data_IF_647972511834
#
_entry.id   IF_647972511834
#
_cell.length_a   1.000
_cell.length_b   1.000
_cell.length_c   1.000
_cell.angle_alpha   90.00
_cell.angle_beta   90.00
_cell.angle_gamma   90.00
#
_symmetry.space_group_name_H-M   'P 1'
#
loop_
_entity.id
_entity.type
_entity.pdbx_description
1 polymer ?
#
# COMPACT_ATOMS: atom_id res chain seq x y z
N UNK A 1 17.18 -15.52 5.38
CA UNK A 1 16.55 -15.12 3.80
C UNK A 1 17.21 -13.57 3.79
N UNK A 2 17.03 -13.31 2.76
CA UNK A 2 17.88 -11.85 2.44
C UNK A 2 16.98 -11.04 2.26
N UNK A 3 16.30 -10.16 2.39
CA UNK A 3 15.41 -8.59 2.30
C UNK A 3 16.19 -7.48 1.52
N UNK A 4 15.74 -7.03 0.25
CA UNK A 4 15.46 -5.59 -0.24
C UNK A 4 14.32 -4.77 0.15
N UNK A 5 14.52 -4.13 0.50
CA UNK A 5 13.61 -2.99 0.83
C UNK A 5 13.89 -1.45 0.25
N UNK A 6 13.16 -0.94 -0.81
CA UNK A 6 13.35 0.25 -1.01
C UNK A 6 12.00 0.84 -1.47
N UNK A 7 11.71 1.85 -1.28
CA UNK A 7 10.18 2.61 -1.25
C UNK A 7 10.68 4.02 -2.37
N UNK A 8 9.91 4.70 -2.35
CA UNK A 8 10.05 6.25 -3.19
C UNK A 8 8.21 6.57 -2.51
N UNK A 9 8.58 8.01 -2.09
CA UNK A 9 6.74 8.75 -2.67
C UNK A 9 7.43 10.22 -2.77
N UNK A 10 6.74 10.52 -4.00
CA UNK A 10 7.12 11.83 -4.57
C UNK A 10 5.50 12.69 -4.56
N UNK A 11 5.22 13.92 -4.63
CA UNK A 11 3.95 15.12 -4.15
C UNK A 11 3.20 14.93 -6.11
N UNK A 12 4.14 14.52 -6.83
CA UNK A 12 3.92 14.92 -8.30
C UNK A 12 4.13 16.17 -8.90
N UNK A 13 4.00 16.62 -9.84
CA UNK A 13 3.88 18.06 -10.52
C UNK A 13 2.85 19.13 -10.60
N UNK A 14 1.87 17.71 -9.75
CA UNK A 14 0.73 19.73 -9.73
C UNK A 14 -0.24 19.51 -8.25
N UNK A 15 -0.18 18.38 -7.77
CA UNK A 15 -0.50 18.65 -6.69
C UNK A 15 0.22 19.29 -5.55
N UNK A 16 -0.48 20.23 -4.53
CA UNK A 16 0.49 20.89 -3.61
C UNK A 16 0.33 20.45 -2.80
N UNK A 17 0.47 19.18 -2.19
CA UNK A 17 0.64 18.35 -0.64
C UNK A 17 0.71 16.97 -1.42
N UNK A 18 1.71 16.13 -1.02
CA UNK A 18 1.47 14.62 -0.94
C UNK A 18 0.44 13.89 0.27
N UNK A 19 -0.99 13.58 -0.50
CA UNK A 19 -1.98 12.79 0.44
C UNK A 19 -1.61 11.17 0.65
N UNK A 20 -0.57 10.55 -0.07
CA UNK A 20 0.01 9.38 -0.04
C UNK A 20 0.45 9.30 1.31
N UNK A 21 0.29 8.15 1.95
CA UNK A 21 0.94 7.78 3.13
C UNK A 21 1.40 6.14 2.91
N UNK A 22 2.95 5.67 3.40
CA UNK A 22 3.05 4.39 3.61
C UNK A 22 3.66 3.82 4.79
N UNK A 23 3.74 2.43 4.90
CA UNK A 23 4.89 1.87 6.37
C UNK A 23 5.22 0.88 5.28
N UNK A 24 6.18 0.30 6.19
CA UNK A 24 7.45 -0.55 5.75
C UNK A 24 7.57 -1.27 7.36
N UNK A 25 7.40 -2.43 7.73
CA UNK A 25 7.84 -3.37 9.08
C UNK A 25 8.27 -4.41 8.88
N UNK A 26 9.67 -4.73 9.62
CA UNK A 26 10.47 -5.71 9.31
C UNK A 26 10.48 -6.45 10.48
N UNK A 27 10.17 -7.29 11.18
CA UNK A 27 10.32 -8.08 12.62
C UNK A 27 10.72 -9.72 12.82
N UNK A 28 11.65 -9.85 13.55
CA UNK A 28 12.26 -11.38 13.74
C UNK A 28 11.52 -12.08 14.73
N UNK A 29 10.71 -13.17 15.16
CA UNK A 29 9.99 -13.76 16.00
C UNK A 29 10.51 -15.07 15.74
N UNK A 30 11.58 -15.42 16.71
CA UNK A 30 12.49 -16.47 16.53
C UNK A 30 13.30 -16.29 15.21
N UNK A 31 13.25 -17.33 14.62
CA UNK A 31 13.53 -17.89 13.53
C UNK A 31 13.04 -17.16 12.07
N UNK A 32 11.67 -16.98 12.42
CA UNK A 32 10.56 -16.49 11.21
C UNK A 32 10.54 -15.04 11.49
N UNK A 33 11.37 -14.88 9.88
CA UNK A 33 11.09 -12.83 9.80
C UNK A 33 9.73 -12.84 8.70
N UNK A 34 8.91 -11.95 9.35
CA UNK A 34 7.73 -11.20 8.65
C UNK A 34 8.13 -9.93 8.46
N UNK A 35 7.65 -9.60 7.35
CA UNK A 35 7.50 -7.93 6.73
C UNK A 35 5.74 -7.76 6.58
N UNK A 36 5.84 -6.40 7.12
CA UNK A 36 4.32 -6.06 6.62
C UNK A 36 4.59 -4.68 5.56
N UNK A 37 4.32 -4.39 4.51
CA UNK A 37 3.97 -2.90 3.88
C UNK A 37 2.65 -2.74 3.05
N UNK A 38 2.31 -1.84 3.48
CA UNK A 38 1.04 -1.02 3.29
C UNK A 38 1.19 0.61 2.29
N UNK A 39 0.17 0.72 1.94
CA UNK A 39 0.35 2.10 0.80
C UNK A 39 -1.29 2.77 1.03
N UNK A 40 -1.19 3.97 1.14
CA UNK A 40 -2.63 4.58 1.41
C UNK A 40 -2.47 6.04 0.56
N UNK A 41 -3.87 5.76 -0.45
CA UNK A 41 -3.73 6.62 -1.35
C UNK A 41 -5.13 7.68 -0.76
N UNK A 42 -4.14 9.55 -0.39
CA UNK A 42 -5.56 9.80 0.49
C UNK A 42 -6.17 11.07 -0.50
N UNK A 43 -7.59 10.84 -1.03
CA UNK A 43 -8.34 10.99 -2.09
C UNK A 43 -8.28 12.71 -2.47
N UNK A 44 -7.35 13.01 -3.06
CA UNK A 44 -7.08 14.39 -3.22
C UNK A 44 -8.63 15.44 -3.88
N UNK A 45 -9.53 15.02 -3.95
CA UNK A 45 -10.52 15.99 -4.07
C UNK A 45 -11.28 15.99 -2.86
N UNK A 46 -10.97 15.65 -1.98
CA UNK A 46 -11.37 16.02 -0.52
C UNK A 46 -10.16 16.67 0.31
N UNK A 47 -10.59 17.78 0.89
CA UNK A 47 -9.96 18.41 2.03
C UNK A 47 -9.44 16.89 3.21
N UNK A 48 -8.15 16.88 3.64
CA UNK A 48 -7.65 16.45 4.90
C UNK A 48 -7.43 14.43 4.15
N UNK A 49 -7.00 14.17 2.68
CA UNK A 49 -7.17 13.24 2.20
C UNK A 49 -5.89 12.44 3.17
N UNK A 50 -4.67 13.32 3.38
CA UNK A 50 -3.79 13.19 4.62
C UNK A 50 -3.77 12.49 5.99
N UNK A 51 -4.98 13.20 6.37
CA UNK A 51 -5.42 12.57 7.71
C UNK A 51 -5.83 11.11 7.61
N UNK A 52 -6.74 10.85 6.75
CA UNK A 52 -7.22 9.43 6.37
C UNK A 52 -6.13 8.49 6.24
N UNK A 53 -5.36 8.66 5.00
CA UNK A 53 -4.15 8.05 4.91
C UNK A 53 -3.37 7.32 6.04
N UNK A 54 -3.06 8.55 7.05
CA UNK A 54 -1.92 8.32 7.69
C UNK A 54 -2.49 7.49 9.03
N UNK A 55 -3.89 8.13 9.17
CA UNK A 55 -4.84 7.43 10.37
C UNK A 55 -4.72 5.61 9.93
N UNK A 56 -4.79 5.68 9.02
CA UNK A 56 -5.21 4.05 8.04
C UNK A 56 -3.48 3.77 8.34
N UNK A 57 -2.66 4.16 7.95
CA UNK A 57 -1.51 3.65 8.06
C UNK A 57 -0.26 3.23 9.39
N UNK A 58 -1.42 4.09 10.41
CA UNK A 58 -0.85 4.23 11.83
C UNK A 58 -1.77 2.73 12.52
N UNK A 59 -2.80 2.99 12.24
CA UNK A 59 -3.89 1.58 12.30
C UNK A 59 -2.82 0.00 12.38
N UNK A 60 -2.24 0.06 11.03
CA UNK A 60 -1.54 -1.16 10.37
C UNK A 60 -0.20 -1.12 11.52
N UNK A 61 0.35 0.06 11.19
CA UNK A 61 1.42 -0.10 12.14
C UNK A 61 1.09 -0.68 13.38
N UNK A 62 0.08 0.01 13.96
CA UNK A 62 -0.20 -0.60 15.57
C UNK A 62 -0.89 -2.31 15.58
N UNK A 63 -1.01 -2.60 14.50
CA UNK A 63 -1.49 -4.07 14.62
C UNK A 63 -0.89 -4.86 14.03
N UNK A 64 0.74 -4.56 13.88
CA UNK A 64 1.75 -5.15 13.32
C UNK A 64 2.40 -5.27 14.75
N UNK A 65 2.44 -4.30 15.70
CA UNK A 65 3.50 -3.73 16.77
C UNK A 65 2.93 -4.64 18.40
N UNK A 66 1.47 -4.54 18.36
CA UNK A 66 0.76 -4.95 19.73
C UNK A 66 -0.03 -6.24 19.14
N UNK A 67 -0.83 -6.45 17.59
CA UNK A 67 -1.59 -8.10 17.86
C UNK A 67 -1.02 -9.05 16.99
N UNK A 68 0.14 -8.79 15.82
CA UNK A 68 0.32 -9.41 15.63
C UNK A 68 1.78 -10.40 15.96
N UNK A 69 2.41 -9.94 17.22
CA UNK A 69 3.47 -10.72 18.02
C UNK A 69 2.30 -11.27 18.91
N UNK A 70 1.36 -11.46 19.23
CA UNK A 70 0.31 -12.05 20.12
C UNK A 70 -0.12 -13.52 19.18
N UNK A 71 -0.73 -13.25 17.86
CA UNK A 71 -0.87 -13.97 16.67
C UNK A 71 0.18 -14.80 16.67
N UNK A 72 1.25 -14.20 16.31
CA UNK A 72 2.84 -15.18 15.82
C UNK A 72 3.18 -16.40 17.63
N UNK A 73 2.32 -15.91 18.38
CA UNK A 73 2.38 -17.01 19.70
C UNK A 73 1.62 -17.72 19.93
N UNK A 74 0.36 -17.47 19.61
CA UNK A 74 -1.17 -18.08 20.07
C UNK A 74 -1.23 -19.09 18.65
N UNK A 75 -1.64 -18.11 17.41
CA UNK A 75 -2.34 -19.60 16.13
C UNK A 75 -2.18 -18.12 15.17
N UNK A 76 -1.02 -17.92 14.09
CA UNK A 76 -1.07 -17.32 13.20
C UNK A 76 -1.90 -17.96 11.81
N UNK A 77 -3.25 -17.70 12.16
CA UNK A 77 -3.88 -18.39 10.34
C UNK A 77 -4.50 -17.27 9.26
N UNK A 78 -4.40 -17.58 8.01
CA UNK A 78 -5.47 -16.49 7.27
C UNK A 78 -6.24 -16.27 7.83
N UNK A 79 -7.22 -16.82 8.65
CA UNK A 79 -8.62 -16.43 9.39
C UNK A 79 -8.28 -15.55 10.27
N UNK A 80 -7.15 -15.84 11.24
CA UNK A 80 -7.28 -14.97 12.46
C UNK A 80 -7.03 -13.57 12.12
N UNK A 81 -5.86 -13.86 11.31
CA UNK A 81 -5.54 -12.35 10.33
C UNK A 81 -6.40 -11.22 9.86
N UNK A 82 -7.00 -11.80 8.99
CA UNK A 82 -8.16 -11.44 8.09
C UNK A 82 -9.63 -11.03 8.89
N UNK A 83 -9.66 -11.61 10.46
CA UNK A 83 -10.95 -11.12 11.00
C UNK A 83 -10.19 -10.18 11.89
N UNK A 84 -8.97 -9.99 11.86
CA UNK A 84 -8.41 -9.11 13.11
C UNK A 84 -8.47 -7.58 12.30
N UNK A 85 -7.66 -7.87 10.76
CA UNK A 85 -7.85 -6.21 9.91
C UNK A 85 -9.16 -6.05 9.87
N UNK A 86 -10.36 -7.18 9.22
CA UNK A 86 -11.40 -6.76 9.22
C UNK A 86 -12.25 -5.54 10.64
N UNK A 87 -11.85 -5.76 11.35
CA UNK A 87 -12.48 -5.60 12.79
C UNK A 87 -12.01 -4.13 12.72
N UNK A 88 -10.40 -3.75 12.85
CA UNK A 88 -9.72 -2.91 12.65
C UNK A 88 -10.48 -1.84 11.75
N UNK A 89 -10.50 -2.03 10.22
CA UNK A 89 -10.95 -1.19 9.21
C UNK A 89 -12.18 -0.57 9.32
N UNK A 90 -12.90 -1.64 9.58
CA UNK A 90 -14.11 -0.90 10.30
C UNK A 90 -14.57 -0.19 10.99
N UNK A 91 -13.77 0.00 12.11
CA UNK A 91 -13.41 0.79 13.43
C UNK A 91 -12.66 1.74 12.75
N UNK A 92 -12.06 2.06 12.10
CA UNK A 92 -11.56 2.58 11.52
C UNK A 92 -12.57 3.77 10.37
N UNK A 93 -12.89 3.10 9.96
CA UNK A 93 -14.15 3.65 8.41
C UNK A 93 -14.91 4.26 9.31
N UNK A 94 -15.65 3.86 10.74
CA UNK A 94 -16.49 4.56 11.43
C UNK A 94 -16.02 5.89 11.58
N UNK A 95 -15.07 5.40 12.87
CA UNK A 95 -14.07 7.25 13.41
C UNK A 95 -13.95 7.59 12.33
N UNK A 96 -13.39 7.53 11.19
CA UNK A 96 -13.47 8.49 9.59
C UNK A 96 -14.65 9.42 9.56
N UNK A 97 -15.96 8.61 9.04
CA UNK A 97 -16.86 8.72 8.75
C UNK A 97 -17.58 9.93 9.62
N UNK A 98 -17.31 9.17 10.74
CA UNK A 98 -17.50 10.09 12.46
C UNK A 98 -17.14 11.80 12.26
N UNK A 99 -15.55 11.75 12.30
CA UNK A 99 -14.65 12.46 11.99
C UNK A 99 -15.17 13.69 10.89
N UNK A 100 -15.14 12.84 10.01
CA UNK A 100 -15.67 13.77 8.45
C UNK A 100 -16.94 14.45 9.21
N UNK A 101 -17.99 13.56 9.17
CA UNK A 101 -18.94 14.44 9.63
C UNK A 101 -19.50 15.67 10.79
N UNK A 102 -19.09 15.41 11.78
CA UNK A 102 -18.63 16.13 13.32
C UNK A 102 -18.00 17.65 12.42
N UNK A 103 -16.99 17.55 11.74
CA UNK A 103 -16.12 18.49 11.13
C UNK A 103 -16.82 19.47 9.87
N UNK A 104 -18.43 19.24 9.18
CA UNK A 104 -18.29 19.30 8.22
C UNK A 104 -17.76 18.98 6.72
N UNK A 105 -17.19 18.48 6.52
CA UNK A 105 -15.47 18.29 5.83
C UNK A 105 -15.89 16.68 4.81
N UNK A 106 -15.45 16.39 4.31
CA UNK A 106 -15.02 14.96 3.53
C UNK A 106 -13.44 14.88 3.86
N UNK A 107 -13.10 13.41 3.82
CA UNK A 107 -12.06 12.41 3.49
C UNK A 107 -12.12 10.85 3.34
N UNK A 108 -11.19 10.54 2.71
CA UNK A 108 -11.20 9.50 2.64
C UNK A 108 -9.64 8.82 2.13
N UNK A 109 -9.78 7.77 2.08
CA UNK A 109 -8.37 6.89 1.59
C UNK A 109 -8.29 5.41 0.95
N UNK A 110 -7.29 5.23 0.07
CA UNK A 110 -7.10 3.70 -0.52
C UNK A 110 -6.66 3.11 0.32
N UNK A 111 -6.65 1.73 0.78
CA UNK A 111 -5.42 0.99 1.65
C UNK A 111 -5.11 -0.40 0.97
N UNK A 112 -3.78 -0.61 0.51
CA UNK A 112 -3.44 -2.32 -0.01
C UNK A 112 -1.99 -1.94 1.06
N UNK A 113 -2.89 -3.43 2.01
CA UNK A 113 -1.43 -4.04 2.63
C UNK A 113 -0.70 -5.44 2.73
N UNK A 114 0.36 -5.74 2.28
CA UNK A 114 0.88 -7.28 2.54
C UNK A 114 0.93 -7.37 4.02
N UNK A 115 1.02 -8.74 4.45
CA UNK A 115 2.05 -9.22 5.33
C UNK A 115 3.00 -10.61 5.24
N UNK A 116 3.99 -10.34 4.63
CA UNK A 116 4.67 -11.60 4.43
C UNK A 116 5.59 -12.29 5.84
N UNK A 117 5.22 -13.41 5.11
CA UNK A 117 5.42 -14.30 6.04
C UNK A 117 6.07 -15.41 5.70
N UNK A 118 6.96 -16.81 6.46
CA UNK A 118 7.61 -17.69 5.62
C UNK A 118 7.16 -18.34 4.32
N UNK A 119 6.02 -18.52 4.86
CA UNK A 119 5.04 -19.39 4.01
C UNK A 119 4.07 -18.73 2.89
N UNK A 120 3.63 -17.48 3.18
CA UNK A 120 2.37 -16.87 2.16
C UNK A 120 2.53 -15.13 2.48
N UNK A 121 1.97 -14.75 1.57
CA UNK A 121 1.45 -13.45 1.53
C UNK A 121 0.26 -13.67 1.79
N UNK A 122 0.09 -12.63 2.66
CA UNK A 122 -1.67 -12.20 3.46
C UNK A 122 -2.20 -10.85 2.34
N UNK A 123 -3.21 -10.32 1.98
CA UNK A 123 -3.35 -8.79 1.31
C UNK A 123 -4.80 -8.93 1.89
N UNK A 124 -4.83 -7.42 2.23
CA UNK A 124 -6.01 -6.44 1.60
C UNK A 124 -6.05 -5.44 1.19
N UNK A 125 -7.48 -5.08 0.50
CA UNK A 125 -7.16 -4.08 -0.49
C UNK A 125 -9.04 -3.55 -0.32
N UNK A 126 -8.97 -2.04 0.01
CA UNK A 126 -10.14 -1.25 -0.37
C UNK A 126 -9.39 0.13 -1.35
N UNK A 127 -10.29 -0.33 -2.68
CA UNK A 127 -9.72 1.15 -3.52
C UNK A 127 -9.01 0.86 -4.76
N UNK A 128 -7.91 1.48 -5.11
CA UNK A 128 -7.29 0.87 -6.58
C UNK A 128 -5.79 1.17 -6.35
N UNK A 129 -5.11 1.41 -5.16
CA UNK A 129 -4.27 1.21 -4.60
C UNK A 129 -3.39 -0.13 -5.30
N UNK A 130 -2.46 -0.36 -5.95
CA UNK A 130 -1.87 -1.71 -6.58
C UNK A 130 -1.06 -2.34 -5.47
N UNK A 131 -0.91 -3.59 -5.74
CA UNK A 131 -0.20 -5.22 -5.05
C UNK A 131 0.38 -6.11 -6.24
N UNK A 132 1.40 -6.08 -6.93
CA UNK A 132 1.94 -6.87 -7.57
C UNK A 132 3.08 -7.90 -7.04
N UNK A 133 2.77 -9.40 -7.53
CA UNK A 133 3.72 -10.20 -6.87
C UNK A 133 4.34 -10.52 -8.26
N UNK A 134 6.25 -10.31 -8.23
CA UNK A 134 6.61 -11.14 -8.72
C UNK A 134 7.43 -12.35 -8.37
N UNK A 135 7.13 -13.58 -9.19
CA UNK A 135 7.34 -14.89 -8.65
C UNK A 135 8.58 -15.48 -9.42
N UNK A 136 9.51 -14.74 -10.28
CA UNK A 136 10.66 -15.24 -10.89
C UNK A 136 10.37 -15.70 -11.97
N UNK A 137 9.44 -15.27 -12.43
CA UNK A 137 8.63 -15.98 -14.28
C UNK A 137 7.68 -15.18 -14.48
N UNK A 138 6.80 -14.40 -13.70
CA UNK A 138 6.11 -13.42 -14.13
C UNK A 138 5.40 -12.55 -13.12
N UNK A 139 5.11 -11.50 -13.49
CA UNK A 139 3.94 -10.15 -12.58
C UNK A 139 2.85 -10.70 -12.55
N UNK A 140 2.39 -10.60 -11.65
CA UNK A 140 1.23 -11.01 -11.02
C UNK A 140 0.54 -9.62 -10.43
N UNK A 141 -0.67 -8.84 -10.97
CA UNK A 141 -1.34 -7.86 -10.46
C UNK A 141 -2.47 -8.88 -9.43
N UNK A 142 -2.00 -8.82 -8.21
CA UNK A 142 -2.95 -9.75 -6.61
C UNK A 142 -3.98 -8.71 -6.00
N UNK A 143 -3.97 -7.40 -6.41
CA UNK A 143 -5.07 -6.70 -6.30
C UNK A 143 -6.21 -6.10 -8.00
N UNK A 144 -7.36 -5.81 -7.62
CA UNK A 144 -8.52 -5.82 -8.53
C UNK A 144 -8.63 -4.01 -8.24
N UNK A 145 -8.72 -3.21 -9.17
CA UNK A 145 -9.02 -1.95 -8.93
C UNK A 145 -10.79 -1.76 -8.71
N UNK A 146 -10.94 -1.05 -7.54
CA UNK A 146 -12.44 -0.77 -7.03
C UNK A 146 -12.78 -0.01 -7.44
N UNK A 147 -13.16 0.88 -8.94
CA UNK A 147 -13.16 2.04 -9.61
C UNK A 147 -14.45 1.71 -10.38
N UNK A 148 -15.21 2.91 -10.71
CA UNK A 148 -16.37 3.01 -11.80
C UNK A 148 -15.86 1.79 -13.51
N UNK A 149 -14.71 2.50 -13.85
CA UNK A 149 -14.00 1.72 -15.00
C UNK A 149 -13.72 0.66 -14.82
N UNK A 150 -13.10 -0.23 -13.74
CA UNK A 150 -13.17 -1.77 -13.82
C UNK A 150 -14.59 -1.74 -14.03
N UNK A 151 -15.83 -1.65 -13.88
CA UNK A 151 -16.77 -2.34 -13.18
C UNK A 151 -17.53 -2.38 -14.08
N UNK A 152 -17.56 -1.30 -15.51
CA UNK A 152 -18.09 -0.85 -16.97
C UNK A 152 -17.18 -2.11 -17.72
N UNK A 153 -16.03 -2.43 -17.20
CA UNK A 153 -15.38 -3.05 -17.92
C UNK A 153 -16.18 -4.90 -17.73
N UNK A 154 -16.25 -4.98 -16.32
CA UNK A 154 -17.04 -6.15 -16.39
C UNK A 154 -18.22 -6.55 -16.42
N UNK A 155 -19.07 -5.34 -16.47
CA UNK A 155 -20.28 -5.34 -17.09
C UNK A 155 -19.93 -5.44 -19.09
N UNK A 156 -19.01 -5.42 -19.30
CA UNK A 156 -18.78 -6.08 -20.52
C UNK A 156 -19.05 -4.32 -22.13
N UNK A 157 -19.27 -3.29 -20.87
CA UNK A 157 -19.52 -2.07 -21.41
C UNK A 157 -17.95 -1.46 -21.77
N UNK A 158 -16.98 -1.43 -21.65
CA UNK A 158 -15.76 -1.11 -21.64
C UNK A 158 -14.96 -2.23 -22.06
N UNK A 159 -13.47 -2.09 -23.25
CA UNK A 159 -12.84 -3.48 -23.10
C UNK A 159 -11.38 -2.87 -22.26
N UNK A 160 -10.71 -3.69 -21.86
CA UNK A 160 -9.54 -3.52 -20.98
C UNK A 160 -8.89 -2.13 -21.24
N UNK A 161 -8.73 -2.03 -22.46
CA UNK A 161 -7.64 -1.04 -23.20
C UNK A 161 -8.20 0.79 -23.27
N UNK A 162 -9.98 0.40 -23.59
CA UNK A 162 -10.61 1.76 -23.32
C UNK A 162 -10.50 1.71 -21.33
N UNK A 163 -10.70 1.08 -20.63
CA UNK A 163 -11.26 1.08 -19.16
C UNK A 163 -9.77 1.59 -19.05
N UNK A 164 -8.20 1.73 -19.35
CA UNK A 164 -7.28 2.08 -18.41
C UNK A 164 -7.41 3.64 -19.00
N UNK A 165 -7.35 4.10 -20.10
CA UNK A 165 -7.57 5.54 -20.12
C UNK A 165 -9.26 6.35 -20.09
N UNK A 166 -9.74 5.46 -19.80
CA UNK A 166 -11.59 6.13 -19.56
C UNK A 166 -11.23 7.02 -18.13
N UNK A 167 -12.04 7.85 -18.33
CA UNK A 167 -12.06 8.79 -16.95
C UNK A 167 -12.54 8.47 -15.79
N UNK A 168 -13.50 7.29 -15.97
CA UNK A 168 -13.89 6.58 -14.65
C UNK A 168 -12.87 5.67 -13.76
N UNK A 169 -11.68 5.90 -14.45
CA UNK A 169 -10.69 5.17 -13.75
C UNK A 169 -10.51 5.67 -12.04
N UNK A 170 -10.77 7.23 -12.30
CA UNK A 170 -10.45 7.89 -11.42
C UNK A 170 -11.57 7.63 -9.98
N UNK A 171 -12.25 7.31 -10.65
CA UNK A 171 -14.10 7.24 -9.66
C UNK A 171 -14.08 6.10 -8.76
N UNK A 172 -13.80 5.90 -7.18
CA UNK A 172 -13.72 5.02 -6.62
C UNK A 172 -14.86 4.60 -6.26
N UNK A 173 -15.24 3.59 -6.07
CA UNK A 173 -16.43 2.79 -5.47
C UNK A 173 -16.43 2.82 -3.75
N UNK A 174 -15.01 2.37 -3.94
CA UNK A 174 -14.60 1.96 -2.27
C UNK A 174 -13.50 2.92 -1.54
N UNK A 175 -13.67 3.13 -0.74
CA UNK A 175 -12.57 3.69 0.23
C UNK A 175 -12.86 4.11 1.60
N UNK A 176 -12.29 4.13 2.35
CA UNK A 176 -11.83 4.43 4.20
C UNK A 176 -12.35 5.82 4.04
N UNK A 177 -13.49 5.84 5.15
CA UNK A 177 -13.73 7.67 5.33
C UNK A 177 -15.21 8.03 4.44
N UNK A 178 -15.81 7.33 3.80
CA UNK A 178 -16.12 8.33 3.22
C UNK A 178 -17.45 6.92 2.03
N UNK A 179 -18.89 6.62 1.78
CA UNK A 179 -19.42 5.66 1.73
C UNK A 179 -19.68 4.77 2.15
N UNK A 180 -19.94 3.55 1.40
CA UNK A 180 -19.35 2.21 1.97
C UNK A 180 -18.42 1.29 1.85
N UNK A 181 -17.90 0.50 2.44
CA UNK A 181 -16.32 -0.14 2.14
C UNK A 181 -16.30 -1.72 2.59
N UNK A 182 -16.09 -2.48 1.62
CA UNK A 182 -15.62 -3.58 1.30
C UNK A 182 -14.60 -4.01 1.02
N UNK A 183 -13.90 -4.49 2.47
CA UNK A 183 -12.56 -4.98 1.77
C UNK A 183 -12.15 -6.52 1.62
N UNK A 184 -11.12 -6.22 0.44
CA UNK A 184 -11.03 -7.91 0.03
C UNK A 184 -10.40 -8.38 0.23
N UNK A 185 -10.02 -9.44 0.84
CA UNK A 185 -9.09 -10.04 1.26
C UNK A 185 -8.40 -11.11 0.52
N UNK A 186 -7.16 -11.45 0.39
CA UNK A 186 -6.57 -12.86 -0.74
C UNK A 186 -5.56 -12.98 0.22
N UNK A 187 -5.04 -14.18 -0.23
CA UNK A 187 -3.70 -14.79 0.35
C UNK A 187 -3.17 -16.09 -0.65
N UNK A 188 -1.72 -15.90 -1.02
CA UNK A 188 -1.42 -16.49 -1.42
C UNK A 188 -0.02 -16.87 -1.25
N UNK A 189 0.41 -18.47 -1.60
CA UNK A 189 1.92 -18.94 -1.53
C UNK A 189 2.94 -18.13 -1.48
N UNK A 190 4.28 -18.14 -0.64
CA UNK A 190 5.35 -17.05 -1.13
C UNK A 190 6.25 -17.81 -1.50
N UNK A 191 6.57 -17.35 -2.91
CA UNK A 191 7.86 -17.81 -4.21
C UNK A 191 9.14 -17.88 -2.94
N UNK A 192 10.41 -19.41 -3.03
CA UNK A 192 11.16 -19.03 -2.42
C UNK A 192 12.13 -17.49 -2.56
N UNK A 193 12.19 -17.24 -3.86
CA UNK A 193 12.49 -15.63 -4.35
C UNK A 193 11.72 -15.07 -5.30
N UNK A 194 11.41 -14.03 -4.94
CA UNK A 194 10.82 -12.97 -5.55
C UNK A 194 10.57 -11.56 -4.79
N UNK A 195 9.37 -10.64 -5.47
CA UNK A 195 9.52 -9.31 -5.22
C UNK A 195 7.88 -9.11 -5.14
N UNK A 196 7.59 -8.33 -3.92
CA UNK A 196 6.26 -7.50 -4.25
C UNK A 196 6.47 -5.73 -4.19
N UNK A 197 5.45 -5.38 -5.16
CA UNK A 197 5.37 -3.85 -5.30
C UNK A 197 4.15 -3.53 -4.97
N UNK A 198 4.06 -2.44 -3.96
CA UNK A 198 2.75 -1.38 -3.60
C UNK A 198 3.14 -0.38 -4.39
N UNK A 199 2.21 0.04 -5.23
CA UNK A 199 1.75 1.74 -5.49
C UNK A 199 0.42 1.91 -6.04
N UNK A 200 0.69 3.52 -5.42
CA UNK A 200 -0.15 4.42 -5.26
C UNK A 200 -0.45 4.28 -7.25
N UNK A 201 -1.86 4.76 -7.32
CA UNK A 201 -2.64 5.40 -8.62
C UNK A 201 -1.58 5.84 -9.66
N UNK A 202 -0.69 6.89 -9.24
CA UNK A 202 0.07 7.59 -10.01
C UNK A 202 1.36 7.27 -10.67
N UNK A 203 1.49 5.68 -9.87
CA UNK A 203 2.78 5.14 -10.47
C UNK A 203 1.88 4.08 -11.39
N UNK A 204 0.87 3.36 -10.89
CA UNK A 204 0.43 2.38 -11.63
C UNK A 204 -0.34 2.51 -12.80
N UNK A 205 -0.91 3.52 -13.06
CA UNK A 205 -1.35 4.02 -14.42
C UNK A 205 -0.53 4.76 -15.26
N UNK A 206 0.21 5.07 -14.96
CA UNK A 206 2.00 5.39 -16.20
C UNK A 206 2.65 4.00 -16.53
N UNK A 207 3.08 3.27 -15.90
CA UNK A 207 3.90 2.03 -15.87
C UNK A 207 3.09 0.59 -16.61
N UNK A 208 3.64 0.09 -17.62
CA UNK A 208 2.78 -1.18 -18.22
C UNK A 208 3.36 -2.31 -17.54
N UNK A 209 2.72 -3.44 -17.46
CA UNK A 209 3.38 -4.59 -16.44
C UNK A 209 4.36 -5.06 -17.25
N UNK A 210 4.74 -4.45 -18.47
CA UNK A 210 6.06 -5.18 -18.93
C UNK A 210 7.16 -4.53 -17.86
N UNK A 211 7.28 -2.70 -17.92
CA UNK A 211 8.32 -2.00 -17.31
C UNK A 211 8.27 -2.15 -16.13
N UNK A 212 6.79 -2.31 -15.20
CA UNK A 212 7.06 -2.89 -14.01
C UNK A 212 7.84 -4.18 -13.41
N UNK A 213 7.88 -5.17 -14.20
CA UNK A 213 8.28 -6.60 -14.46
C UNK A 213 9.92 -6.23 -14.76
N UNK A 214 10.31 -5.42 -15.59
CA UNK A 214 11.47 -5.32 -15.54
C UNK A 214 12.60 -4.84 -14.73
N UNK A 215 11.75 -3.10 -13.78
CA UNK A 215 11.85 -2.64 -13.35
C UNK A 215 12.37 -3.86 -11.89
N UNK A 216 11.92 -4.87 -11.35
CA UNK A 216 11.71 -5.50 -10.22
C UNK A 216 12.81 -6.67 -10.74
N UNK A 217 13.01 -7.10 -12.08
CA UNK A 217 13.41 -8.29 -12.27
C UNK A 217 15.40 -7.93 -12.58
N UNK A 218 15.05 -6.53 -13.81
CA UNK A 218 16.85 -6.34 -13.92
C UNK A 218 18.03 -5.85 -12.54
N UNK A 219 17.23 -5.17 -11.75
CA UNK A 219 18.44 -4.33 -10.53
C UNK A 219 18.82 -5.70 -10.26
N UNK A 220 20.38 -6.23 -9.70
CA UNK A 220 21.16 -7.13 -9.04
C UNK A 220 21.70 -6.06 -7.38
N UNK A 221 20.97 -5.34 -7.41
CA UNK A 221 21.43 -4.86 -5.96
C UNK A 221 20.35 -3.73 -5.35
N UNK A 222 20.07 -3.44 -3.81
CA UNK A 222 19.35 -2.51 -3.28
C UNK A 222 19.55 -1.26 -4.10
N UNK A 223 20.68 -0.76 -4.19
CA UNK A 223 20.91 0.35 -5.00
C UNK A 223 20.42 0.59 -6.18
N UNK A 224 20.84 -0.34 -7.52
CA UNK A 224 19.91 -0.09 -8.65
C UNK A 224 18.70 -0.59 -8.37
N UNK A 225 18.12 -1.45 -7.54
CA UNK A 225 16.42 -1.29 -7.31
C UNK A 225 16.27 0.30 -7.04
N UNK A 226 16.62 0.65 -5.64
CA UNK A 226 16.23 2.49 -5.63
C UNK A 226 16.15 3.38 -6.91
N UNK A 227 17.31 3.46 -7.45
CA UNK A 227 17.73 4.00 -8.77
C UNK A 227 16.34 3.81 -9.73
N UNK A 228 15.81 2.49 -10.03
CA UNK A 228 15.09 2.09 -11.03
C UNK A 228 13.49 3.01 -10.70
N UNK A 229 13.49 2.92 -9.26
CA UNK A 229 11.81 3.37 -8.72
C UNK A 229 12.16 4.56 -8.92
N UNK A 230 13.16 5.21 -8.70
CA UNK A 230 13.35 6.96 -8.73
C UNK A 230 13.15 6.97 -10.58
N UNK A 231 13.80 6.51 -11.55
CA UNK A 231 13.60 6.29 -12.98
C UNK A 231 12.14 6.37 -13.21
N UNK A 232 11.48 5.07 -12.57
CA UNK A 232 9.72 4.83 -12.90
C UNK A 232 9.14 6.24 -12.25
N UNK A 233 9.48 6.88 -11.47
CA UNK A 233 8.77 8.41 -10.97
C UNK A 233 8.94 9.44 -12.17
N UNK A 234 10.24 9.66 -12.32
CA UNK A 234 10.40 10.25 -12.74
C UNK A 234 10.09 10.40 -14.20
N UNK A 235 9.99 9.36 -15.00
CA UNK A 235 8.95 8.71 -16.23
C UNK A 235 7.97 9.18 -15.80
N UNK A 236 6.98 8.80 -14.58
CA UNK A 236 5.60 9.02 -14.94
C UNK A 236 5.12 10.80 -14.64
N UNK A 237 6.31 11.01 -14.31
CA UNK A 237 6.14 12.96 -14.06
C UNK A 237 6.14 13.71 -15.22
N UNK A 238 7.31 13.02 -16.14
CA UNK A 238 7.09 13.34 -17.63
C UNK A 238 6.47 12.86 -18.68
N UNK A 239 5.74 12.12 -18.47
CA UNK A 239 4.32 11.38 -18.82
C UNK A 239 3.23 12.05 -18.14
N UNK A 240 2.97 13.18 -17.53
CA UNK A 240 2.01 14.11 -17.53
C UNK A 240 1.03 13.32 -16.86
N UNK A 241 1.70 12.24 -15.83
CA UNK A 241 0.92 12.17 -14.16
C UNK A 241 0.94 13.36 -13.37
N UNK A 242 -0.47 13.57 -13.05
CA UNK A 242 -0.91 14.99 -12.28
C UNK A 242 -1.24 14.57 -10.28
N UNK A 243 -1.16 13.28 -9.97
CA UNK A 243 -1.01 12.80 -9.01
C UNK A 243 -0.05 12.90 -8.10
N UNK A 244 0.17 12.16 -6.82
CA UNK A 244 1.01 11.94 -5.78
C UNK A 244 1.48 10.42 -6.68
N UNK A 245 2.90 10.80 -6.30
CA UNK A 245 3.36 8.75 -6.34
C UNK A 245 3.98 7.87 -5.46
N UNK A 246 3.61 6.85 -5.11
CA UNK A 246 4.24 6.12 -3.82
C UNK A 246 4.26 4.73 -4.31
N UNK A 247 5.15 4.47 -4.03
CA UNK A 247 5.98 2.92 -4.41
C UNK A 247 6.67 2.23 -3.36
N UNK A 248 6.59 1.41 -2.74
CA UNK A 248 7.16 -0.05 -2.16
C UNK A 248 7.58 -0.98 -2.62
N UNK A 249 8.86 -1.40 -2.38
CA UNK A 249 9.37 -3.10 -3.46
C UNK A 249 10.09 -3.18 -1.89
N UNK A 250 9.29 -4.77 -1.44
CA UNK A 250 10.20 -5.34 -0.81
C UNK A 250 10.53 -6.94 -1.78
N UNK A 251 12.10 -7.17 -1.98
CA UNK A 251 12.47 -8.77 -2.95
C UNK A 251 13.26 -9.50 -1.68
N UNK A 252 12.92 -10.65 -1.82
CA UNK A 252 13.48 -11.51 -1.14
C UNK A 252 14.14 -12.47 -1.71
N UNK A 253 14.99 -13.65 -1.32
CA UNK A 253 15.71 -14.79 -1.87
C UNK A 253 16.20 -15.29 -0.33
N UNK A 254 15.68 -16.71 -0.83
CA UNK A 254 15.70 -17.87 0.67
C UNK A 254 17.08 -18.58 0.68
N UNK A 255 17.59 -18.51 -0.71
CA UNK A 255 19.01 -19.03 -1.11
C UNK A 255 19.85 -18.35 -0.45
N UNK A 256 19.56 -17.01 -0.14
CA UNK A 256 20.96 -16.54 0.30
C UNK A 256 20.98 -16.77 1.82
N UNK A 257 21.75 -17.28 2.78
CA UNK A 257 21.65 -17.12 4.05
C UNK A 257 22.52 -16.09 4.16
N UNK A 258 21.61 -14.72 4.68
CA UNK A 258 22.70 -13.80 5.27
C UNK A 258 22.04 -14.01 6.72
N UNK A 259 23.18 -14.51 7.66
CA UNK A 259 23.10 -15.00 9.23
C UNK A 259 22.92 -13.17 9.56
N UNK A 260 21.56 -12.49 9.79
CA UNK A 260 21.88 -11.48 10.54
C UNK A 260 21.18 -11.78 11.81
N UNK A 261 22.54 -11.85 12.60
CA UNK A 261 23.00 -11.19 14.14
C UNK A 261 22.02 -10.44 14.38
N UNK A 262 21.65 -9.08 14.10
CA UNK A 262 21.17 -8.27 14.18
C UNK A 262 19.38 -8.13 14.15
N UNK A 263 18.98 -7.33 15.87
CA UNK A 263 17.86 -7.04 15.62
C UNK A 263 17.42 -5.97 15.04
N UNK A 264 17.77 -5.62 13.73
CA UNK A 264 17.66 -4.31 12.99
C UNK A 264 15.69 -4.46 12.70
N UNK A 265 15.80 -3.42 13.81
CA UNK A 265 13.81 -2.93 13.11
C UNK A 265 14.41 -1.64 12.18
N UNK A 266 14.12 -2.12 10.43
CA UNK A 266 14.07 -1.35 9.70
C UNK A 266 12.19 -0.72 9.97
N UNK A 267 12.56 0.31 10.43
CA UNK A 267 11.65 1.39 10.27
C UNK A 267 11.55 2.40 9.14
N UNK A 268 10.82 2.07 8.18
CA UNK A 268 10.44 3.30 7.10
C UNK A 268 9.69 4.21 7.69
N UNK A 269 9.45 5.12 7.64
CA UNK A 269 8.99 6.42 8.10
C UNK A 269 8.65 7.26 6.37
N UNK A 270 6.93 7.39 5.83
CA UNK A 270 7.07 8.40 4.96
C UNK A 270 6.00 9.35 6.14
N UNK A 271 7.30 10.89 6.54
CA UNK A 271 6.35 12.03 6.96
C UNK A 271 5.94 12.46 6.03
N UNK A 272 4.48 12.93 6.83
CA UNK A 272 3.55 13.87 5.68
C UNK A 272 4.26 15.21 5.34
N UNK A 273 4.51 15.51 3.99
CA UNK A 273 5.16 16.77 3.38
C UNK A 273 4.09 17.34 3.05
N UNK A 274 3.01 17.88 4.13
CA UNK A 274 1.73 18.84 4.64
C UNK A 274 2.65 20.05 5.25
N UNK A 275 2.44 21.45 5.44
CA UNK A 275 2.81 22.71 6.06
C UNK A 275 2.22 22.28 7.46
N UNK A 276 0.86 21.70 7.74
CA UNK A 276 1.21 21.96 9.06
C UNK A 276 0.98 21.33 10.44
N UNK A 277 1.25 22.41 10.96
CA UNK A 277 2.40 22.16 12.21
C UNK A 277 2.05 20.71 12.63
N UNK A 278 2.70 20.09 13.22
CA UNK A 278 2.90 18.51 13.96
C UNK A 278 2.35 18.46 15.12
N UNK A 279 2.03 19.50 15.61
CA UNK A 279 1.20 19.43 17.28
C UNK A 279 -0.53 19.38 16.77
N UNK A 280 -0.87 20.02 15.36
CA UNK A 280 -2.48 20.08 15.19
C UNK A 280 -2.52 18.68 14.59
N UNK A 281 -2.04 18.19 13.90
CA UNK A 281 -2.01 16.99 13.35
C UNK A 281 -2.19 16.20 14.28
N UNK A 282 -0.83 15.72 14.90
CA UNK A 282 -0.92 14.51 15.82
C UNK A 282 -2.29 15.16 16.81
N UNK A 283 -2.78 15.66 17.46
CA UNK A 283 -4.38 15.89 17.98
C UNK A 283 -5.23 15.46 17.21
N UNK A 284 -5.29 15.91 15.54
CA UNK A 284 -6.20 15.57 14.92
C UNK A 284 -6.25 14.39 14.65
N UNK A 285 -5.17 13.22 14.51
CA UNK A 285 -5.15 11.77 14.57
C UNK A 285 -5.45 11.47 15.75
N UNK A 286 -4.73 11.79 16.90
CA UNK A 286 -5.53 10.89 18.22
C UNK A 286 -6.87 11.06 17.94
N UNK A 287 -7.88 12.05 17.95
CA UNK A 287 -9.22 11.52 17.74
C UNK A 287 -9.75 11.00 17.15
N UNK A 288 -9.21 9.96 15.68
CA UNK A 288 -9.19 9.23 14.97
C UNK A 288 -8.59 7.54 15.04
N UNK A 289 -7.32 7.55 15.56
CA UNK A 289 -6.87 6.43 16.23
C UNK A 289 -6.41 5.70 16.96
#
# INVERSE_FOLDING_TARGET
>A
MALQLVHITDKGAVRTSNQDSFCARIANFGKQTVAMLAVCDGMGGLQFGELASTGAIRCFENWFDQQLPELMRTNLTERNIFISWHKMLEQLHQKLCSYAQNNGMQLGTTISTVLLTQDRLYLVQVGDSRVYLENGTALLQLTKDQTLAVQEMEAGRLSPEEARTDRRSSILLQCLGYGQMEPVFQSTERPQKGAVLLGSDGLCHKLTEAQLHWMLTEPKTREQLQHQLQQAVSFCRSSGETDNITALVLRWDDRENLQSDSKEWIEVWARLSGEAAPEEYDRKLGEIV
#
